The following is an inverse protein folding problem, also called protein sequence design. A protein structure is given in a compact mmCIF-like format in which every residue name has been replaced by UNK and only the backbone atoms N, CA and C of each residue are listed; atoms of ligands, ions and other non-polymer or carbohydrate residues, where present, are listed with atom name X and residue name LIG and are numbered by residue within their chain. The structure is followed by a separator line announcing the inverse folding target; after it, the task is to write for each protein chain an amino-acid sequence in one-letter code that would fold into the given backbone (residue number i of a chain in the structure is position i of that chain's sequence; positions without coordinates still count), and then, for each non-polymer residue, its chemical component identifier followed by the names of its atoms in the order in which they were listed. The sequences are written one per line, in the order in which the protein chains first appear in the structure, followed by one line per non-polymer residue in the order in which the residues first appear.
data_IF_200824907334
#
_entry.id   IF_200824907334
#
_cell.length_a   1.000
_cell.length_b   1.000
_cell.length_c   1.000
_cell.angle_alpha   90.00
_cell.angle_beta   90.00
_cell.angle_gamma   90.00
#
_symmetry.space_group_name_H-M   'P 1'
#
loop_
_entity.id
_entity.type
_entity.pdbx_description
1 polymer ?
#
# COMPACT_ATOMS: atom_id res chain seq x y z
N UNK A 1 4.40 30.24 12.49
CA UNK A 1 3.01 29.29 11.87
C UNK A 1 2.46 28.31 12.48
N UNK A 2 1.72 27.37 12.82
CA UNK A 2 1.92 25.95 13.11
C UNK A 2 1.97 25.13 12.22
N UNK A 3 3.04 24.22 12.50
CA UNK A 3 3.05 23.29 11.57
C UNK A 3 2.31 22.62 10.74
N UNK A 4 1.61 22.46 9.37
CA UNK A 4 0.45 21.39 9.16
C UNK A 4 1.02 20.22 9.46
N UNK A 5 -0.34 19.49 10.34
CA UNK A 5 -0.45 18.71 10.53
C UNK A 5 -0.74 17.29 9.46
N UNK A 6 -0.44 16.18 9.31
CA UNK A 6 -0.83 14.97 8.33
C UNK A 6 -1.20 13.95 8.77
N UNK A 7 -2.22 13.71 8.82
CA UNK A 7 -2.23 12.03 9.47
C UNK A 7 -2.45 10.47 8.30
N UNK A 8 -1.40 9.58 8.62
CA UNK A 8 -1.90 8.46 7.29
C UNK A 8 -2.04 7.28 8.16
N UNK A 9 -3.07 6.25 7.73
CA UNK A 9 -4.04 5.47 8.06
C UNK A 9 -3.66 4.26 7.15
N UNK A 10 -3.39 3.04 7.41
CA UNK A 10 -3.27 2.02 6.88
C UNK A 10 -4.27 0.89 8.18
N UNK A 11 -5.02 0.20 7.50
CA UNK A 11 -5.45 -0.60 8.23
C UNK A 11 -6.15 -2.10 7.13
N UNK A 12 -5.09 -2.04 5.88
CA UNK A 12 -5.54 -2.77 4.71
C UNK A 12 -4.93 -4.60 5.53
N UNK A 13 -4.25 -4.71 6.31
CA UNK A 13 -3.62 -5.93 6.90
C UNK A 13 -3.96 -6.64 8.16
N UNK A 14 -3.24 -7.60 8.83
CA UNK A 14 -2.82 -7.86 9.75
C UNK A 14 -2.73 -6.63 11.36
N UNK A 15 -2.05 -5.31 10.71
CA UNK A 15 -1.67 -4.85 11.70
C UNK A 15 -2.29 -3.06 11.06
N UNK A 16 -2.59 -2.62 12.39
CA UNK A 16 -2.90 -1.37 12.29
C UNK A 16 -1.73 -0.05 12.36
N UNK A 17 -1.33 0.56 11.20
CA UNK A 17 -0.65 1.48 10.86
C UNK A 17 -0.71 2.50 10.78
N UNK A 18 -0.38 3.46 11.70
CA UNK A 18 -0.30 5.13 11.73
C UNK A 18 0.90 6.06 11.88
N UNK A 19 0.38 6.91 11.31
CA UNK A 19 2.00 8.10 10.85
C UNK A 19 1.24 9.18 10.76
N UNK A 20 1.77 10.14 11.44
CA UNK A 20 1.69 11.54 11.87
C UNK A 20 3.07 12.36 11.53
N UNK A 21 2.50 13.58 10.34
CA UNK A 21 3.75 14.11 9.61
C UNK A 21 3.92 15.44 10.46
N UNK A 22 4.78 15.87 11.00
CA UNK A 22 4.52 17.42 11.58
C UNK A 22 5.68 18.07 10.90
N UNK A 23 6.39 18.67 10.15
CA UNK A 23 6.89 19.49 9.56
C UNK A 23 7.45 18.36 8.47
N UNK A 24 8.77 18.35 8.33
CA UNK A 24 9.97 16.75 8.29
C UNK A 24 9.66 15.85 8.95
N UNK A 25 8.70 16.06 9.87
CA UNK A 25 9.13 14.53 11.61
C UNK A 25 8.07 13.89 11.15
N UNK A 26 8.30 12.82 10.96
CA UNK A 26 7.39 11.75 11.25
C UNK A 26 6.95 10.82 12.58
N UNK A 27 5.66 10.81 13.35
CA UNK A 27 5.65 10.01 14.11
C UNK A 27 4.78 8.74 13.99
N UNK A 28 5.20 7.53 13.81
CA UNK A 28 4.49 6.41 13.41
C UNK A 28 4.76 5.47 14.58
N UNK A 29 3.47 4.35 14.44
CA UNK A 29 3.53 3.15 15.04
C UNK A 29 2.81 2.20 14.49
N UNK A 30 2.65 1.04 14.56
CA UNK A 30 1.95 -0.32 14.11
C UNK A 30 1.65 -1.28 15.69
N UNK A 31 0.71 -1.32 15.82
CA UNK A 31 0.20 -2.69 16.21
C UNK A 31 -0.50 -3.94 15.55
N UNK A 32 0.19 -5.33 15.84
CA UNK A 32 -0.68 -6.21 15.35
C UNK A 32 -1.80 -6.43 16.02
N UNK A 33 -3.19 -6.75 15.67
CA UNK A 33 -4.67 -6.37 16.09
C UNK A 33 -5.15 -6.71 15.32
N UNK A 34 -6.14 -7.96 15.43
CA UNK A 34 -7.87 -8.16 14.72
C UNK A 34 -8.99 -6.86 14.21
N UNK A 35 -8.93 -6.77 15.51
CA UNK A 35 -10.40 -5.89 16.04
C UNK A 35 -9.16 -3.89 15.88
N UNK A 36 -9.14 -3.86 14.23
CA UNK A 36 -8.52 -2.48 14.29
C UNK A 36 -9.34 -0.77 15.02
N UNK A 37 -10.47 -1.06 14.45
CA UNK A 37 -11.34 -0.03 15.06
C UNK A 37 -11.05 0.49 16.53
N UNK A 38 -10.84 -0.83 17.31
CA UNK A 38 -10.95 -0.50 18.67
C UNK A 38 -9.76 0.22 19.12
N UNK A 39 -8.83 0.07 18.25
CA UNK A 39 -7.74 0.91 19.06
C UNK A 39 -7.09 1.76 17.90
N UNK A 40 -7.74 2.21 16.70
CA UNK A 40 -7.37 3.08 15.88
C UNK A 40 -7.33 4.52 16.50
N UNK A 41 -8.22 4.74 17.15
CA UNK A 41 -8.42 6.33 18.22
C UNK A 41 -7.35 6.53 18.60
N UNK A 42 -6.54 4.93 19.98
CA UNK A 42 -5.86 5.37 20.75
C UNK A 42 -4.75 5.94 20.16
N UNK A 43 -4.31 5.23 18.86
CA UNK A 43 -2.75 4.80 18.41
C UNK A 43 -2.64 5.97 17.55
N UNK A 44 -3.76 6.79 16.88
CA UNK A 44 -3.81 8.25 16.69
C UNK A 44 -3.29 9.38 17.45
N UNK A 45 -4.04 9.38 18.84
CA UNK A 45 -4.14 10.30 19.48
C UNK A 45 -2.72 10.37 20.08
N UNK A 46 -2.34 9.29 20.34
CA UNK A 46 -0.54 8.62 20.71
C UNK A 46 0.02 9.20 19.75
N UNK A 47 0.27 9.23 18.59
CA UNK A 47 1.07 9.72 17.68
C UNK A 47 0.85 11.29 17.39
N UNK A 48 -0.58 11.70 17.16
CA UNK A 48 -0.90 13.53 17.64
C UNK A 48 -0.47 14.17 18.84
N UNK A 49 0.02 13.73 19.83
CA UNK A 49 0.36 14.02 21.42
C UNK A 49 1.90 14.07 20.69
N UNK A 50 2.96 12.88 20.33
CA UNK A 50 4.16 13.23 20.04
C UNK A 50 4.50 14.22 19.29
N UNK A 51 3.45 14.48 18.30
CA UNK A 51 3.49 15.73 17.48
C UNK A 51 3.19 17.23 18.01
N UNK A 52 2.55 17.33 19.12
CA UNK A 52 2.64 18.63 20.02
C UNK A 52 0.95 18.79 19.20
N UNK A 53 0.37 18.06 18.55
CA UNK A 53 -1.10 17.96 17.89
C UNK A 53 -1.74 17.42 18.52
N UNK A 54 -3.40 18.19 17.68
CA UNK A 54 -4.86 17.58 18.19
C UNK A 54 -5.28 16.89 17.02
N UNK A 55 -6.41 15.98 16.89
CA UNK A 55 -7.33 15.39 15.77
C UNK A 55 -7.66 17.04 15.04
N UNK A 56 -8.04 17.57 15.97
CA UNK A 56 -8.87 18.98 15.18
C UNK A 56 -7.81 19.75 13.96
N UNK A 57 -6.66 19.58 14.58
CA UNK A 57 -5.51 20.21 13.86
C UNK A 57 -4.72 19.33 13.02
N UNK A 58 -5.33 18.37 12.33
CA UNK A 58 -5.21 17.59 11.04
C UNK A 58 -5.82 18.64 9.78
N UNK A 59 -4.50 18.78 8.89
CA UNK A 59 -5.58 19.77 7.72
C UNK A 59 -5.04 18.82 6.65
N UNK A 60 -4.88 17.50 6.63
CA UNK A 60 -4.37 16.75 5.33
C UNK A 60 -4.27 14.91 5.92
N UNK A 61 -4.89 13.96 5.61
CA UNK A 61 -5.32 12.39 5.63
C UNK A 61 -4.99 11.97 4.67
N UNK A 62 -3.97 11.23 4.77
CA UNK A 62 -3.32 10.18 3.84
C UNK A 62 -4.30 8.86 4.28
N UNK A 63 -4.74 8.08 3.53
CA UNK A 63 -5.34 6.18 3.69
C UNK A 63 -4.81 5.62 2.42
N UNK A 64 -4.16 4.01 3.06
CA UNK A 64 -4.21 3.24 1.99
C UNK A 64 -5.79 2.64 1.73
N UNK A 65 -6.02 2.64 0.18
CA UNK A 65 -7.20 2.12 -0.51
C UNK A 65 -7.42 0.46 -1.00
N UNK A 66 -6.30 0.04 -0.42
CA UNK A 66 -6.18 -1.50 -0.74
C UNK A 66 -5.47 -1.76 -2.18
N UNK A 67 -5.25 -3.31 -2.57
CA UNK A 67 -5.60 -4.20 -2.10
C UNK A 67 -5.31 -4.19 -0.67
N UNK A 68 -6.23 -5.56 0.06
CA UNK A 68 -6.55 -6.27 1.09
C UNK A 68 -7.51 -6.56 1.85
N UNK A 69 -7.92 -6.67 3.11
CA UNK A 69 -8.82 -7.04 3.80
C UNK A 69 -10.48 -6.29 3.91
N UNK A 70 -10.88 -6.16 3.64
CA UNK A 70 -12.19 -5.58 3.18
C UNK A 70 -12.56 -4.88 4.01
N UNK A 71 -12.89 -5.63 5.65
CA UNK A 71 -13.23 -4.63 6.84
C UNK A 71 -11.99 -3.57 7.17
N UNK A 72 -10.55 -4.20 6.77
CA UNK A 72 -9.71 -3.48 7.00
C UNK A 72 -9.90 -2.03 6.62
N UNK A 73 -10.08 -1.85 5.00
CA UNK A 73 -9.62 -0.81 4.18
C UNK A 73 -10.62 0.38 4.41
N UNK A 74 -12.37 -0.39 4.56
CA UNK A 74 -13.37 0.41 4.69
C UNK A 74 -12.61 1.05 6.40
N UNK A 75 -12.38 0.89 7.57
CA UNK A 75 -11.78 1.30 8.41
C UNK A 75 -11.25 2.36 8.34
N UNK A 76 -9.67 2.84 7.45
CA UNK A 76 -9.35 3.70 7.29
C UNK A 76 -9.78 4.66 6.32
N UNK A 77 -10.27 4.43 5.51
CA UNK A 77 -11.23 5.36 4.51
C UNK A 77 -12.35 5.65 4.58
N UNK A 78 -13.29 5.56 6.04
CA UNK A 78 -14.48 6.12 6.46
C UNK A 78 -13.57 7.01 7.82
N UNK A 79 -12.82 6.61 8.24
CA UNK A 79 -11.97 7.54 9.34
C UNK A 79 -11.63 8.78 8.38
N UNK A 80 -10.66 8.44 7.21
CA UNK A 80 -10.26 9.55 6.56
C UNK A 80 -11.59 10.63 5.73
N UNK A 81 -13.06 9.67 5.32
CA UNK A 81 -14.34 10.58 5.23
C UNK A 81 -14.80 10.99 6.34
N UNK A 82 -14.45 10.68 7.56
CA UNK A 82 -15.31 11.29 8.58
C UNK A 82 -14.63 12.83 8.80
N UNK A 83 -13.01 13.00 8.45
CA UNK A 83 -11.95 14.40 8.70
C UNK A 83 -12.00 14.78 7.72
N UNK A 84 -12.49 14.47 7.10
CA UNK A 84 -13.09 15.46 5.53
C UNK A 84 -14.20 16.19 5.88
N UNK A 85 -14.94 15.38 5.98
CA UNK A 85 -16.89 16.17 6.40
C UNK A 85 -16.88 17.09 7.77
N UNK A 86 -15.95 16.38 8.93
CA UNK A 86 -15.85 17.33 9.88
C UNK A 86 -14.63 17.69 10.35
N UNK A 87 -14.15 18.17 9.83
CA UNK A 87 -12.50 19.24 10.27
C UNK A 87 -12.14 19.51 8.92
N UNK A 88 -12.80 19.42 7.97
CA UNK A 88 -12.28 19.57 6.21
C UNK A 88 -10.83 19.84 6.19
N UNK A 89 -10.59 18.36 6.36
CA UNK A 89 -9.68 18.02 6.01
C UNK A 89 -9.06 17.72 4.80
N UNK A 90 -8.09 17.53 3.81
CA UNK A 90 -7.45 17.01 2.44
C UNK A 90 -7.27 15.65 2.78
N UNK A 91 -8.23 15.06 1.76
CA UNK A 91 -7.86 13.59 1.78
C UNK A 91 -6.95 13.07 0.57
N UNK A 92 -6.01 12.06 0.59
CA UNK A 92 -5.58 11.79 -0.55
C UNK A 92 -5.19 10.42 -0.14
N UNK A 93 -5.29 9.82 -1.23
CA UNK A 93 -5.34 7.86 -1.01
C UNK A 93 -4.12 7.53 -2.01
N UNK A 94 -3.98 6.19 -1.62
CA UNK A 94 -2.97 5.44 -2.43
C UNK A 94 -3.25 3.98 -2.16
N UNK A 95 -2.71 3.24 -3.15
CA UNK A 95 -3.03 1.74 -3.15
C UNK A 95 -2.00 1.03 -2.41
N UNK A 96 -1.78 0.36 -1.87
CA UNK A 96 -0.86 -0.69 -1.18
C UNK A 96 0.22 -0.90 -2.21
N UNK A 97 0.23 -1.22 -3.52
CA UNK A 97 1.16 -1.53 -4.71
C UNK A 97 1.83 -0.31 -4.81
N UNK A 98 0.91 1.16 -4.72
CA UNK A 98 1.70 2.69 -4.90
C UNK A 98 2.59 2.62 -3.62
N UNK A 99 2.36 2.26 -2.44
CA UNK A 99 3.06 2.22 -1.24
C UNK A 99 4.75 1.68 -0.95
N UNK A 100 4.23 0.61 -1.58
CA UNK A 100 5.24 -0.49 -1.40
C UNK A 100 6.78 0.00 -2.82
N UNK A 101 5.55 0.19 -4.39
CA UNK A 101 6.40 0.41 -5.13
C UNK A 101 7.54 2.09 -4.94
N UNK A 102 6.94 3.14 -4.57
CA UNK A 102 7.30 3.85 -3.88
C UNK A 102 8.74 3.48 -2.52
N UNK A 103 8.16 3.01 -1.75
CA UNK A 103 9.17 2.22 -0.50
C UNK A 103 10.45 1.83 -1.42
N UNK A 104 10.11 0.95 -2.22
CA UNK A 104 11.11 0.33 -2.64
C UNK A 104 11.81 1.42 -3.42
N UNK A 105 11.42 2.00 -4.91
CA UNK A 105 12.02 3.10 -5.54
C UNK A 105 13.31 4.08 -4.87
N UNK A 106 12.33 4.56 -3.46
CA UNK A 106 13.24 5.42 -2.27
C UNK A 106 14.59 4.66 -1.78
N UNK A 107 14.32 3.61 -1.66
CA UNK A 107 15.59 2.61 -1.12
C UNK A 107 16.70 3.07 -2.00
N UNK A 108 17.95 3.00 -0.48
CA UNK A 108 19.37 2.68 -1.30
C UNK A 108 19.35 1.53 -2.02
N UNK A 109 19.09 -0.26 -1.72
CA UNK A 109 18.96 -1.24 -1.95
C UNK A 109 18.69 -1.35 -3.85
N UNK A 110 17.18 -0.77 -3.57
CA UNK A 110 17.12 -0.61 -5.04
C UNK A 110 17.59 0.23 -6.23
N UNK A 111 17.98 1.60 -5.63
CA UNK A 111 18.30 2.43 -6.64
C UNK A 111 20.51 1.71 -6.72
N UNK A 112 20.82 1.46 -5.71
CA UNK A 112 22.42 0.72 -6.10
C UNK A 112 21.84 -0.93 -6.83
N UNK A 113 20.85 -1.29 -6.84
CA UNK A 113 20.48 -3.19 -7.72
C UNK A 113 19.90 -1.85 -9.36
N UNK A 114 19.53 -1.36 -9.10
CA UNK A 114 19.14 -0.47 -10.71
C UNK A 114 20.14 0.30 -11.53
N UNK A 115 21.28 0.60 -10.73
CA UNK A 115 22.40 1.24 -11.38
C UNK A 115 22.16 1.89 -12.92
N UNK A 116 21.55 3.13 -12.91
CA UNK A 116 21.02 3.48 -14.25
C UNK A 116 20.32 2.49 -15.09
N UNK A 117 19.94 0.90 -15.16
CA UNK A 117 19.24 0.21 -16.05
C UNK A 117 18.06 0.36 -16.17
N UNK A 118 17.10 0.18 -16.78
CA UNK A 118 15.79 0.40 -17.28
C UNK A 118 15.25 -0.75 -16.75
N UNK A 119 14.75 -1.01 -15.67
CA UNK A 119 14.33 -1.90 -14.74
C UNK A 119 12.72 -1.83 -14.33
N UNK A 120 11.82 -2.90 -14.26
CA UNK A 120 10.64 -3.09 -13.88
C UNK A 120 10.62 -3.28 -12.38
N UNK A 121 9.60 -2.45 -11.44
CA UNK A 121 9.78 -3.14 -10.06
C UNK A 121 7.88 -3.14 -9.78
N UNK A 122 8.14 -4.98 -9.76
CA UNK A 122 7.00 -5.88 -9.29
C UNK A 122 6.79 -6.26 -7.74
N UNK A 123 5.27 -5.52 -7.70
CA UNK A 123 4.91 -5.48 -6.60
C UNK A 123 3.90 -6.58 -6.13
N UNK A 124 4.26 -8.06 -4.99
CA UNK A 124 3.38 -8.55 -4.84
C UNK A 124 2.76 -8.68 -3.58
N UNK A 125 1.10 -9.06 -3.45
CA UNK A 125 0.57 -8.64 -2.32
C UNK A 125 -0.45 -10.33 -2.38
N UNK A 126 -0.44 -10.51 -1.07
CA UNK A 126 -1.33 -11.51 -0.64
C UNK A 126 -2.70 -11.21 -0.53
N UNK A 127 -3.40 -12.42 -1.33
CA UNK A 127 -5.06 -11.71 -0.79
C UNK A 127 -5.29 -12.57 0.16
N UNK A 128 -6.05 -13.90 -0.28
CA UNK A 128 -6.14 -15.37 0.44
C UNK A 128 -6.15 -16.89 -0.03
N UNK A 129 -5.39 -17.48 1.23
CA UNK A 129 -5.11 -18.70 0.40
C UNK A 129 -3.87 -18.67 -0.41
N UNK A 130 -4.26 -19.56 -1.53
CA UNK A 130 -3.46 -19.47 -2.93
C UNK A 130 -3.30 -18.14 -4.07
N UNK A 131 -4.47 -16.74 -3.58
CA UNK A 131 -4.54 -16.44 -4.30
C UNK A 131 -3.27 -14.92 -3.87
N UNK A 132 -2.83 -14.25 -4.95
CA UNK A 132 -2.33 -13.02 -5.04
C UNK A 132 -2.53 -11.91 -5.83
N UNK A 133 -2.17 -10.90 -5.10
CA UNK A 133 -2.53 -9.76 -6.31
C UNK A 133 -1.14 -9.24 -6.69
N UNK A 134 -0.61 -8.70 -8.10
CA UNK A 134 0.40 -8.30 -8.53
C UNK A 134 0.04 -6.84 -9.21
N UNK A 135 0.69 -5.66 -9.21
CA UNK A 135 1.14 -4.85 -9.87
C UNK A 135 2.42 -4.35 -10.44
N UNK A 136 3.04 -4.38 -11.82
CA UNK A 136 4.35 -3.93 -12.61
C UNK A 136 4.34 -2.18 -12.50
N UNK A 137 5.44 -1.70 -12.47
CA UNK A 137 5.73 -0.09 -12.53
C UNK A 137 6.93 -0.28 -13.04
N UNK A 138 6.89 0.99 -13.59
CA UNK A 138 8.13 1.28 -14.63
C UNK A 138 8.99 2.65 -13.54
N UNK A 139 10.31 2.69 -13.77
CA UNK A 139 11.03 3.27 -12.93
C UNK A 139 12.46 4.22 -13.76
N UNK A 140 11.98 4.01 -14.77
CA UNK A 140 13.63 4.78 -15.78
C UNK A 140 12.90 5.80 -15.87
N UNK A 141 13.78 6.95 -15.75
CA UNK A 141 13.80 8.16 -15.80
C UNK A 141 12.84 8.83 -15.46
N UNK A 142 12.34 8.29 -14.28
CA UNK A 142 11.11 9.11 -13.30
C UNK A 142 11.33 9.42 -12.17
N UNK A 143 10.66 10.52 -11.62
CA UNK A 143 10.50 10.94 -10.46
C UNK A 143 9.95 10.11 -9.14
N UNK A 144 8.95 9.25 -9.93
CA UNK A 144 8.13 8.17 -8.60
C UNK A 144 8.16 6.85 -9.92
N UNK A 145 7.77 5.43 -9.29
CA UNK A 145 7.39 4.75 -10.38
C UNK A 145 5.97 4.90 -10.45
N UNK A 146 5.66 4.36 -11.79
CA UNK A 146 5.03 4.74 -12.59
C UNK A 146 3.93 3.15 -12.97
N UNK A 147 2.62 3.24 -12.70
CA UNK A 147 2.10 1.62 -13.09
C UNK A 147 2.32 1.65 -14.41
N UNK A 148 2.68 0.38 -14.89
CA UNK A 148 2.72 -0.29 -16.23
C UNK A 148 1.37 -0.85 -16.48
N UNK A 149 0.87 -1.50 -15.88
CA UNK A 149 -0.77 -1.86 -15.94
C UNK A 149 -1.07 -1.70 -15.14
N UNK A 150 -3.26 -2.31 -15.15
CA UNK A 150 -4.08 -2.38 -14.15
C UNK A 150 -3.56 -3.70 -13.21
N UNK A 151 -3.58 -3.40 -11.67
CA UNK A 151 -3.52 -4.38 -11.13
C UNK A 151 -3.93 -6.08 -11.15
N UNK A 152 -3.05 -7.40 -11.19
CA UNK A 152 -3.85 -8.39 -11.36
C UNK A 152 -4.33 -9.24 -10.32
N UNK A 153 -5.27 -10.09 -10.46
CA UNK A 153 -5.47 -11.06 -9.29
C UNK A 153 -5.82 -11.97 -9.80
N UNK A 154 -4.58 -13.09 -9.54
CA UNK A 154 -4.42 -14.26 -10.19
C UNK A 154 -3.89 -15.63 -8.86
N UNK A 155 -4.42 -16.72 -9.22
CA UNK A 155 -3.94 -18.12 -8.06
C UNK A 155 -2.31 -17.82 -7.94
N UNK A 156 -1.39 -19.00 -7.20
CA UNK A 156 -0.18 -19.19 -7.30
C UNK A 156 0.15 -19.14 -8.35
N UNK A 157 -0.25 -20.77 -9.39
CA UNK A 157 0.37 -21.25 -9.90
C UNK A 157 0.39 -20.37 -11.33
N UNK A 158 -0.55 -19.57 -11.64
CA UNK A 158 -0.99 -18.54 -12.64
C UNK A 158 -0.08 -16.91 -12.56
N UNK A 159 -0.10 -16.89 -11.16
CA UNK A 159 0.89 -15.85 -10.99
C UNK A 159 2.42 -16.18 -11.38
N UNK A 160 2.81 -17.58 -11.11
CA UNK A 160 4.38 -17.86 -11.33
C UNK A 160 4.19 -17.96 -12.86
N UNK A 161 3.28 -18.62 -13.32
CA UNK A 161 3.70 -18.22 -15.11
C UNK A 161 3.45 -16.82 -15.25
N UNK A 162 2.78 -16.04 -15.39
CA UNK A 162 3.25 -14.75 -15.46
C UNK A 162 4.08 -13.75 -14.97
N UNK A 163 4.77 -14.37 -13.55
CA UNK A 163 5.77 -13.61 -13.35
C UNK A 163 7.38 -14.45 -14.08
N UNK A 164 7.01 -15.68 -14.35
CA UNK A 164 8.08 -16.15 -15.33
C UNK A 164 8.43 -16.00 -16.88
N UNK A 165 6.92 -14.75 -17.22
CA UNK A 165 6.91 -14.57 -18.40
C UNK A 165 6.88 -13.31 -18.83
N UNK A 166 7.88 -12.54 -17.86
CA UNK A 166 8.25 -11.23 -17.71
C UNK A 166 9.39 -11.52 -18.17
N UNK A 167 9.52 -10.17 -19.29
CA UNK A 167 10.93 -10.09 -20.52
C UNK A 167 11.31 -8.79 -19.71
N UNK A 168 12.94 -9.10 -19.27
CA UNK A 168 13.78 -8.52 -18.63
C UNK A 168 14.09 -8.11 -17.52
N UNK A 169 14.48 -6.84 -17.01
CA UNK A 169 15.59 -7.19 -15.44
C UNK A 169 14.11 -6.79 -14.19
N UNK A 170 13.71 -7.23 -13.56
CA UNK A 170 12.34 -7.14 -12.51
C UNK A 170 13.05 -7.32 -11.04
N UNK A 171 12.64 -6.14 -10.66
CA UNK A 171 12.96 -6.52 -8.70
C UNK A 171 11.25 -6.42 -8.69
N UNK A 172 11.43 -7.64 -7.25
CA UNK A 172 10.56 -7.86 -6.78
C UNK A 172 10.30 -6.98 -5.59
N UNK A 173 9.18 -6.60 -5.00
CA UNK A 173 8.58 -5.97 -3.51
C UNK A 173 7.54 -6.78 -2.99
N UNK A 174 7.44 -7.39 -1.51
CA UNK A 174 6.51 -7.82 -1.26
C UNK A 174 5.98 -7.12 0.26
N UNK A 175 4.91 -7.55 0.41
CA UNK A 175 4.45 -7.42 1.91
C UNK A 175 4.62 -8.69 2.72
N UNK A 176 5.61 -9.20 3.36
CA UNK A 176 5.70 -10.32 3.74
C UNK A 176 5.56 -10.48 4.97
N UNK A 177 5.36 -9.42 5.60
CA UNK A 177 4.28 -9.30 7.24
C UNK A 177 3.31 -10.01 6.78
N UNK A 178 2.56 -10.19 5.81
CA UNK A 178 1.17 -10.97 5.76
C UNK A 178 1.28 -12.05 5.19
N UNK A 179 2.65 -12.25 4.21
CA UNK A 179 2.77 -13.75 3.95
C UNK A 179 4.23 -14.03 3.52
N UNK A 180 5.09 -14.29 4.63
CA UNK A 180 6.25 -14.65 4.10
C UNK A 180 7.25 -15.30 3.18
N UNK A 181 6.20 -16.19 2.77
CA UNK A 181 6.79 -17.62 1.67
C UNK A 181 6.65 -16.51 0.36
N UNK A 182 5.86 -15.25 0.15
CA UNK A 182 5.11 -14.51 -0.90
C UNK A 182 6.08 -14.65 -1.79
N UNK A 183 7.38 -14.57 -1.96
CA UNK A 183 8.99 -14.28 -3.01
C UNK A 183 9.18 -15.99 -3.53
N UNK A 184 8.04 -16.59 -2.98
CA UNK A 184 8.28 -17.94 -3.66
C UNK A 184 7.79 -18.05 -5.27
N UNK A 185 6.78 -17.43 -5.23
CA UNK A 185 6.16 -17.18 -6.58
C UNK A 185 7.41 -16.28 -7.71
N UNK A 186 8.38 -15.46 -7.26
CA UNK A 186 9.20 -14.56 -7.81
C UNK A 186 10.34 -15.86 -8.91
N UNK A 187 10.51 -15.49 -9.91
CA UNK A 187 11.62 -16.25 -10.54
C UNK A 187 12.68 -16.66 -10.07
N UNK A 188 13.29 -17.77 -10.07
CA UNK A 188 14.32 -17.99 -9.79
C UNK A 188 15.53 -16.88 -10.14
N UNK A 189 16.36 -16.62 -9.03
CA UNK A 189 17.45 -15.27 -9.62
C UNK A 189 16.78 -14.26 -9.92
N UNK A 190 15.85 -13.98 -9.58
CA UNK A 190 15.16 -12.78 -9.56
C UNK A 190 16.11 -11.67 -8.28
N UNK A 191 15.83 -10.30 -8.44
CA UNK A 191 16.32 -9.62 -7.66
C UNK A 191 14.77 -9.47 -6.52
N UNK A 192 15.26 -9.20 -5.25
CA UNK A 192 14.26 -9.17 -4.25
C UNK A 192 14.30 -8.64 -3.11
N UNK A 193 13.45 -7.13 -2.77
CA UNK A 193 13.59 -6.47 -1.88
C UNK A 193 13.98 -7.14 -0.03
N UNK A 194 14.81 -6.69 0.61
CA UNK A 194 15.12 -6.98 1.92
C UNK A 194 13.81 -7.18 2.63
N UNK A 195 14.06 -8.06 4.29
CA UNK A 195 13.17 -8.35 4.28
C UNK A 195 12.91 -6.73 5.25
N UNK A 196 13.73 -5.71 5.47
CA UNK A 196 13.46 -4.89 5.88
C UNK A 196 12.66 -3.57 5.31
N UNK A 197 12.73 -3.94 3.33
CA UNK A 197 11.91 -3.02 2.88
C UNK A 197 10.19 -4.16 2.20
N UNK A 198 10.37 -5.58 2.84
CA UNK A 198 9.22 -6.17 2.50
C UNK A 198 7.83 -6.04 3.34
N UNK A 199 7.87 -5.02 4.09
CA UNK A 199 6.42 -4.96 4.76
C UNK A 199 6.02 -3.30 4.70
N UNK A 200 5.25 -2.69 4.84
CA UNK A 200 4.54 -1.32 4.72
C UNK A 200 5.15 -0.13 5.95
N UNK A 201 5.67 0.64 5.65
CA UNK A 201 6.18 1.42 6.81
C UNK A 201 5.44 1.93 6.48
N UNK A 202 4.67 2.98 7.97
CA UNK A 202 4.08 3.75 7.95
C UNK A 202 3.57 5.47 7.45
N UNK A 203 5.08 5.65 7.27
CA UNK A 203 5.42 7.13 7.01
C UNK A 203 5.31 6.91 5.07
N UNK A 204 5.42 5.90 4.42
CA UNK A 204 5.25 5.78 3.33
C UNK A 204 3.80 5.69 2.50
N UNK A 205 2.47 5.87 3.84
CA UNK A 205 1.43 5.49 3.26
C UNK A 205 1.24 7.63 2.77
N UNK A 206 1.52 8.10 3.91
CA UNK A 206 1.83 9.97 3.82
C UNK A 206 2.58 10.16 2.10
N UNK A 207 4.01 9.41 2.40
CA UNK A 207 4.45 10.39 1.28
C UNK A 207 3.72 9.03 -0.20
N UNK A 208 3.46 8.33 -0.14
CA UNK A 208 2.77 7.41 -1.33
C UNK A 208 1.33 8.65 -1.96
N UNK A 209 0.39 9.35 -0.86
CA UNK A 209 -0.83 9.68 -0.81
C UNK A 209 -0.07 10.79 -1.53
N UNK A 210 0.38 12.22 -1.07
CA UNK A 210 0.48 13.17 -1.70
C UNK A 210 1.51 12.98 -2.93
N UNK A 211 2.35 11.91 -3.08
CA UNK A 211 2.96 11.72 -4.44
C UNK A 211 2.15 11.40 -5.29
N UNK A 212 1.16 10.53 -5.33
CA UNK A 212 0.17 10.08 -6.45
C UNK A 212 -0.94 11.04 -6.35
N UNK A 213 -1.13 11.74 -5.45
CA UNK A 213 -2.52 12.70 -5.30
C UNK A 213 -3.68 12.42 -5.37
N UNK A 214 -4.07 10.92 -5.81
CA UNK A 214 -5.44 10.62 -5.51
C UNK A 214 -6.42 11.21 -4.81
N UNK A 215 -7.63 11.08 -4.76
CA UNK A 215 -8.04 11.98 -3.80
C UNK A 215 -9.71 10.80 -3.48
N UNK A 216 -9.78 9.75 -4.36
CA UNK A 216 -11.31 9.03 -4.07
C UNK A 216 -10.93 8.54 -2.28
N UNK A 217 -12.17 8.46 -2.22
CA UNK A 217 -12.37 7.77 -0.81
C UNK A 217 -12.86 5.66 -1.64
N UNK A 218 -12.94 5.86 -2.72
CA UNK A 218 -13.42 4.70 -3.45
C UNK A 218 -12.27 3.45 -3.43
N UNK A 219 -12.78 2.08 -2.34
CA UNK A 219 -11.57 0.98 -2.16
C UNK A 219 -11.37 0.54 -3.33
N UNK A 220 -10.30 0.24 -3.55
CA UNK A 220 -9.65 -0.82 -4.58
C UNK A 220 -9.93 -2.20 -4.36
N UNK A 221 -10.94 -2.86 -5.25
CA UNK A 221 -11.42 -4.40 -4.80
C UNK A 221 -10.89 -4.97 -6.09
N UNK A 222 -10.10 -6.38 -6.15
CA UNK A 222 -9.44 -6.92 -7.44
C UNK A 222 -10.12 -7.89 -6.99
N UNK A 223 -10.74 -8.37 -5.85
CA UNK A 223 -11.25 -9.64 -6.19
C UNK A 223 -13.03 -10.01 -6.51
N UNK A 224 -13.48 -9.74 -7.67
CA UNK A 224 -15.03 -9.55 -8.28
C UNK A 224 -16.05 -10.16 -6.76
N UNK A 225 -17.06 -9.98 -6.71
CA UNK A 225 -18.40 -10.61 -6.37
C UNK A 225 -18.36 -11.93 -6.80
N UNK A 226 -18.13 -12.77 -5.87
CA UNK A 226 -18.94 -14.47 -5.99
C UNK A 226 -19.98 -14.63 -7.06
N UNK A 227 -20.60 -13.57 -7.35
CA UNK A 227 -22.06 -13.52 -8.52
C UNK A 227 -21.34 -12.99 -9.91
N UNK A 228 -20.62 -12.37 -9.81
CA UNK A 228 -19.85 -11.48 -11.18
C UNK A 228 -18.96 -12.86 -11.77
N UNK A 229 -18.22 -13.45 -10.84
CA UNK A 229 -17.69 -15.11 -11.20
C UNK A 229 -19.01 -16.26 -11.70
N UNK A 230 -19.62 -15.83 -11.03
CA UNK A 230 -21.24 -17.26 -11.70
C UNK A 230 -21.57 -16.61 -13.06
N UNK A 231 -22.10 -15.06 -13.17
CA UNK A 231 -22.28 -14.55 -14.30
C UNK A 231 -21.12 -14.86 -15.85
N UNK A 232 -19.71 -14.53 -15.27
CA UNK A 232 -18.84 -14.81 -16.44
C UNK A 232 -18.92 -16.22 -16.87
N UNK A 233 -19.07 -17.60 -16.14
CA UNK A 233 -19.39 -18.91 -16.18
C UNK A 233 -20.11 -18.69 -17.10
N UNK A 234 -21.60 -18.09 -16.52
CA UNK A 234 -22.75 -18.56 -17.83
C UNK A 234 -22.63 -18.07 -18.89
N UNK A 235 -21.77 -16.88 -19.42
CA UNK A 235 -21.53 -16.18 -20.44
C UNK A 235 -20.99 -16.57 -21.66
N UNK A 236 -19.38 -17.62 -20.67
CA UNK A 236 -18.75 -18.60 -21.61
C UNK A 236 -19.20 -19.67 -21.99
N UNK A 237 -20.58 -20.26 -21.47
CA UNK A 237 -21.10 -21.49 -21.72
C UNK A 237 -22.27 -21.72 -22.66
#
# INVERSE_FOLDING_TARGET
MAEKIILGLCTSGSRLKIAVRAGQRYFQAQKKVFNQEKFIFSLVKSQLKKAGALLRGVKTVCAARGPGRFTGIRISLTLAGALKAMACAKVYTATLFEILALQAFESAHFRSWAAARTVRLVVLLHAFKDEYFCQAFLTSGLRRPRPEAEPGWLKADEMKKLLAGLKGESYFIADAEESPDIYSLAPAGAALAPASLSKIVPSYIIKAALVYKNRTLKPLYLKPAKYEMEARKHAES
#
